data_IF_057367493703
#
_entry.id   IF_057367493703
#
_cell.length_a   1.000
_cell.length_b   1.000
_cell.length_c   1.000
_cell.angle_alpha   90.00
_cell.angle_beta   90.00
_cell.angle_gamma   90.00
#
_symmetry.space_group_name_H-M   'P 1'
#
loop_
_entity.id
_entity.type
_entity.pdbx_description
1 polymer ?
#
# COMPACT_ATOMS: atom_id res chain seq x y z
N UNK A 1 -12.86 6.88 -8.89
CA UNK A 1 -11.84 6.60 -7.32
C UNK A 1 -10.99 7.74 -7.19
N UNK A 2 -11.04 8.29 -5.56
CA UNK A 2 -10.22 9.21 -4.94
C UNK A 2 -8.44 9.26 -4.85
N UNK A 3 -8.31 10.08 -5.42
CA UNK A 3 -7.07 9.92 -5.05
C UNK A 3 -6.34 9.87 -3.90
N UNK A 4 -5.16 9.19 -3.24
CA UNK A 4 -4.98 9.61 -1.67
C UNK A 4 -2.94 9.69 -2.08
N UNK A 5 -2.76 10.41 -0.87
CA UNK A 5 -1.31 10.81 -0.88
C UNK A 5 -0.92 9.61 0.85
N UNK A 6 -1.68 8.79 1.24
CA UNK A 6 -1.84 7.86 2.06
C UNK A 6 -2.19 6.81 1.73
N UNK A 7 -1.55 5.66 2.97
CA UNK A 7 -2.17 4.48 2.79
C UNK A 7 -3.32 4.34 3.25
N UNK A 8 -3.78 4.80 4.46
CA UNK A 8 -4.69 5.28 5.60
C UNK A 8 -5.66 6.21 4.64
N UNK A 9 -6.71 5.92 4.11
CA UNK A 9 -7.57 6.98 4.00
C UNK A 9 -8.77 8.34 4.81
N UNK A 10 -8.30 9.07 4.36
CA UNK A 10 -8.70 10.01 5.30
C UNK A 10 -10.43 9.80 5.47
N UNK A 11 -10.60 10.26 6.92
CA UNK A 11 -12.02 10.26 7.76
C UNK A 11 -11.91 8.58 7.64
N UNK A 12 -11.21 7.64 7.97
CA UNK A 12 -10.83 6.39 8.17
C UNK A 12 -10.86 6.54 10.03
N UNK A 13 -10.14 6.88 10.47
CA UNK A 13 -10.19 7.20 12.41
C UNK A 13 -9.77 8.36 12.37
N UNK A 14 -9.96 8.91 13.55
CA UNK A 14 -9.37 10.27 14.07
C UNK A 14 -9.02 10.23 15.61
N UNK A 15 -8.55 11.04 16.10
CA UNK A 15 -7.84 11.55 17.41
C UNK A 15 -9.10 11.58 18.30
N UNK A 16 -8.64 11.79 19.70
CA UNK A 16 -9.84 12.09 21.35
C UNK A 16 -10.10 13.94 20.59
N UNK A 17 -9.20 14.51 20.04
CA UNK A 17 -9.54 15.48 19.43
C UNK A 17 -10.47 16.11 18.16
N UNK A 18 -10.91 14.87 17.38
CA UNK A 18 -11.37 15.22 16.00
C UNK A 18 -10.45 15.01 15.01
N UNK A 19 -9.29 14.60 15.57
CA UNK A 19 -8.09 15.52 14.19
C UNK A 19 -8.39 13.92 13.09
N UNK A 20 -8.25 14.22 12.21
CA UNK A 20 -8.46 12.75 11.28
C UNK A 20 -6.26 12.44 11.13
N UNK A 21 -6.20 11.02 11.34
CA UNK A 21 -5.84 10.72 11.08
C UNK A 21 -4.30 10.64 10.01
N UNK A 22 -4.68 11.45 9.18
CA UNK A 22 -3.76 11.75 7.85
C UNK A 22 -3.34 12.92 7.96
N UNK A 23 -3.56 13.39 9.59
CA UNK A 23 -3.07 14.95 9.81
C UNK A 23 -2.10 14.54 11.07
N UNK A 24 -1.99 13.38 11.77
CA UNK A 24 -1.03 13.09 12.61
C UNK A 24 0.26 12.76 12.44
N UNK A 25 1.11 13.05 13.45
CA UNK A 25 2.43 12.68 12.95
C UNK A 25 3.70 13.36 11.47
N UNK A 26 4.16 12.71 11.28
CA UNK A 26 5.22 13.05 10.12
C UNK A 26 4.07 12.90 8.86
N UNK A 27 2.90 11.86 8.76
CA UNK A 27 2.15 11.81 7.87
C UNK A 27 1.80 12.87 7.17
N UNK A 28 1.35 14.05 8.18
CA UNK A 28 0.79 15.24 8.16
C UNK A 28 1.80 16.48 7.15
N UNK A 29 2.64 15.98 6.93
CA UNK A 29 3.83 16.75 6.20
C UNK A 29 3.66 16.01 4.60
N UNK A 30 3.01 15.00 4.08
CA UNK A 30 2.87 14.06 3.04
C UNK A 30 1.73 14.87 2.33
N UNK A 31 2.04 16.18 1.63
CA UNK A 31 1.36 17.20 0.68
C UNK A 31 1.65 16.95 -0.93
N UNK A 32 2.43 16.52 -1.40
CA UNK A 32 2.81 16.31 -2.70
C UNK A 32 2.68 14.70 -2.93
N UNK A 33 2.35 14.47 -4.21
CA UNK A 33 2.35 13.40 -4.50
C UNK A 33 3.10 12.69 -5.82
N UNK A 34 3.11 13.84 -6.77
CA UNK A 34 3.93 13.66 -8.01
C UNK A 34 4.82 14.52 -7.96
N UNK A 35 6.16 14.37 -7.97
CA UNK A 35 6.92 15.91 -9.06
C UNK A 35 7.85 14.94 -9.59
N UNK A 36 7.63 15.54 -11.60
CA UNK A 36 8.46 14.89 -12.13
C UNK A 36 9.60 15.33 -12.43
N UNK A 37 9.91 16.72 -12.08
CA UNK A 37 11.25 16.72 -11.80
C UNK A 37 12.22 16.12 -11.02
N UNK A 38 11.92 16.05 -9.88
CA UNK A 38 12.71 15.56 -8.62
C UNK A 38 11.83 13.52 -9.50
N UNK A 39 11.24 13.40 -9.25
CA UNK A 39 11.65 11.62 -10.30
C UNK A 39 12.81 11.70 -11.21
N UNK A 40 12.99 12.66 -12.08
CA UNK A 40 14.00 12.43 -12.85
C UNK A 40 15.57 12.67 -12.58
N UNK A 41 15.68 13.71 -10.90
CA UNK A 41 16.48 13.73 -10.42
C UNK A 41 17.35 12.78 -9.84
N UNK A 42 16.16 11.94 -9.24
CA UNK A 42 16.28 10.71 -8.29
C UNK A 42 16.77 9.02 -9.63
N UNK A 43 16.27 9.34 -10.53
CA UNK A 43 16.83 8.71 -11.51
C UNK A 43 17.89 9.04 -12.04
N UNK A 44 18.54 10.20 -12.46
CA UNK A 44 20.28 10.61 -12.76
C UNK A 44 21.11 10.29 -11.86
N UNK A 45 21.09 10.40 -10.21
CA UNK A 45 21.37 9.75 -9.58
C UNK A 45 21.32 8.18 -9.27
N UNK A 46 20.18 7.70 -9.38
CA UNK A 46 20.06 5.88 -9.50
C UNK A 46 21.14 5.68 -11.00
N UNK A 47 21.00 6.13 -11.94
CA UNK A 47 22.10 5.83 -13.17
C UNK A 47 23.63 5.87 -12.98
N UNK A 48 23.77 6.90 -12.21
CA UNK A 48 25.17 6.97 -11.96
C UNK A 48 25.87 6.10 -10.91
N UNK A 49 25.05 5.08 -9.63
CA UNK A 49 24.80 4.52 -9.11
C UNK A 49 25.36 3.13 -9.65
N UNK A 50 24.03 2.67 -10.40
CA UNK A 50 23.89 1.64 -11.13
C UNK A 50 24.70 1.51 -12.09
N UNK A 51 25.49 2.26 -12.74
CA UNK A 51 26.82 2.50 -13.96
C UNK A 51 27.96 1.93 -13.15
N UNK A 52 27.88 2.72 -11.66
CA UNK A 52 29.27 2.28 -10.92
C UNK A 52 28.73 1.18 -10.42
N UNK A 53 28.09 0.02 -10.22
CA UNK A 53 27.98 -1.15 -10.18
C UNK A 53 27.56 -2.28 -11.04
N UNK A 54 27.79 -2.07 -12.28
CA UNK A 54 28.03 -2.51 -13.47
C UNK A 54 26.63 -2.82 -14.06
N UNK A 55 25.88 -2.03 -13.82
CA UNK A 55 24.33 -2.59 -13.73
C UNK A 55 23.89 -2.45 -15.76
N UNK A 56 23.49 -3.32 -16.13
CA UNK A 56 23.22 -2.78 -17.84
C UNK A 56 21.38 -2.63 -18.05
N UNK A 57 21.31 -1.39 -18.32
CA UNK A 57 20.30 -0.99 -19.02
C UNK A 57 19.53 -1.64 -20.70
N UNK A 58 17.97 -1.17 -20.37
CA UNK A 58 17.11 -0.53 -19.06
C UNK A 58 17.42 -1.48 -17.74
N UNK A 59 17.12 -1.11 -16.78
CA UNK A 59 16.51 -2.18 -15.81
C UNK A 59 15.18 -2.56 -15.89
N UNK A 60 15.40 -3.87 -16.04
CA UNK A 60 14.16 -5.01 -15.87
C UNK A 60 13.54 -5.23 -14.65
N UNK A 61 11.88 -4.49 -14.46
CA UNK A 61 11.44 -4.96 -13.58
C UNK A 61 10.04 -5.93 -13.42
N UNK A 62 9.87 -6.63 -12.97
CA UNK A 62 8.51 -7.51 -13.23
C UNK A 62 7.23 -6.89 -12.42
N UNK A 63 6.24 -6.59 -13.26
CA UNK A 63 4.66 -6.56 -12.71
C UNK A 63 3.91 -7.13 -13.37
N UNK A 64 3.76 -8.57 -12.10
CA UNK A 64 2.95 -9.63 -12.74
C UNK A 64 1.26 -8.75 -11.74
N UNK A 65 0.27 -9.51 -12.93
CA UNK A 65 -1.06 -9.15 -12.56
C UNK A 65 -2.39 -10.38 -12.33
N UNK A 66 -2.96 -10.34 -11.58
CA UNK A 66 -4.12 -11.07 -11.20
C UNK A 66 -4.73 -11.16 -12.30
N UNK A 67 -5.24 -12.18 -13.60
CA UNK A 67 -5.81 -11.95 -14.73
C UNK A 67 -7.46 -12.44 -13.89
N UNK A 68 -7.99 -12.61 -12.86
CA UNK A 68 -8.99 -12.41 -11.82
C UNK A 68 -10.18 -11.82 -12.41
N UNK A 69 -9.68 -10.12 -12.78
CA UNK A 69 -10.33 -9.07 -13.27
C UNK A 69 -9.49 -8.82 -14.07
N UNK A 70 -10.71 -8.14 -15.35
CA UNK A 70 -9.94 -7.75 -16.63
C UNK A 70 -9.42 -6.19 -16.62
N UNK A 71 -9.75 -5.32 -15.04
CA UNK A 71 -9.23 -4.15 -15.18
C UNK A 71 -7.60 -4.16 -14.57
N UNK A 72 -7.22 -4.86 -13.60
CA UNK A 72 -5.98 -5.17 -13.25
C UNK A 72 -4.61 -5.13 -14.65
N UNK A 73 -5.04 -5.79 -15.45
CA UNK A 73 -3.86 -5.96 -17.06
C UNK A 73 -4.01 -4.53 -17.10
N UNK A 74 -5.11 -3.12 -17.32
CA UNK A 74 -4.94 -1.92 -17.99
C UNK A 74 -4.54 -1.39 -17.10
N UNK A 75 -4.51 -1.52 -15.61
CA UNK A 75 -3.93 -0.49 -14.64
C UNK A 75 -2.78 -1.07 -14.55
N UNK A 76 -1.97 -2.04 -14.59
CA UNK A 76 -0.68 -2.16 -14.92
C UNK A 76 -0.17 -1.55 -16.32
N UNK A 77 -0.85 -1.39 -17.57
CA UNK A 77 -0.51 -0.65 -18.71
C UNK A 77 -0.20 0.59 -18.97
N UNK A 78 -1.52 1.46 -18.13
CA UNK A 78 -1.37 2.72 -17.65
C UNK A 78 -0.31 2.53 -16.32
N UNK A 79 0.30 2.04 -15.62
CA UNK A 79 1.33 2.50 -14.41
C UNK A 79 2.60 2.61 -15.31
N UNK A 80 3.15 1.13 -16.50
CA UNK A 80 3.95 0.93 -17.14
C UNK A 80 4.22 2.23 -18.05
N UNK A 81 3.22 2.25 -18.49
CA UNK A 81 3.52 3.58 -19.64
C UNK A 81 3.62 5.37 -18.64
N UNK A 82 2.94 5.18 -17.40
CA UNK A 82 2.94 6.90 -16.81
C UNK A 82 4.76 6.52 -16.18
N UNK A 83 5.05 5.55 -15.78
CA UNK A 83 6.16 5.75 -15.17
C UNK A 83 7.53 5.72 -15.89
N UNK A 84 7.24 4.66 -17.23
CA UNK A 84 8.22 4.62 -18.34
C UNK A 84 8.40 6.29 -18.98
N UNK A 85 7.25 6.38 -19.37
CA UNK A 85 7.12 8.30 -19.97
C UNK A 85 7.72 9.38 -19.13
N UNK A 86 7.63 9.24 -17.69
CA UNK A 86 8.75 10.05 -17.11
C UNK A 86 10.32 9.12 -16.92
N UNK A 87 10.57 8.05 -16.28
CA UNK A 87 11.43 7.87 -16.23
C UNK A 87 12.89 7.30 -17.56
N UNK A 88 12.06 7.36 -18.96
CA UNK A 88 12.54 6.83 -19.93
C UNK A 88 13.26 8.04 -20.51
N UNK A 89 12.54 9.35 -20.49
CA UNK A 89 13.03 10.75 -21.26
C UNK A 89 14.52 11.15 -21.41
N UNK A 90 14.93 10.64 -22.50
CA UNK A 90 16.04 10.99 -22.74
C UNK A 90 17.14 9.84 -22.42
N UNK A 91 16.69 8.84 -21.74
CA UNK A 91 17.85 7.79 -21.53
C UNK A 91 17.04 6.68 -21.15
N UNK A 92 17.20 5.42 -21.70
CA UNK A 92 16.28 4.17 -21.46
C UNK A 92 16.27 3.53 -20.25
N UNK A 93 15.98 4.05 -19.45
CA UNK A 93 16.40 3.54 -17.47
C UNK A 93 15.97 2.38 -17.23
N UNK A 94 14.41 1.97 -17.63
CA UNK A 94 13.63 1.00 -16.65
C UNK A 94 12.27 0.56 -17.94
N UNK A 95 12.48 -0.83 -17.96
CA UNK A 95 11.64 -1.74 -18.70
C UNK A 95 10.73 -2.27 -17.80
N UNK A 96 9.66 -1.83 -17.85
CA UNK A 96 8.69 -2.49 -16.71
C UNK A 96 8.11 -3.61 -18.05
N UNK A 97 8.43 -5.10 -17.36
CA UNK A 97 7.81 -6.50 -17.56
C UNK A 97 6.28 -6.48 -17.48
N UNK A 98 5.25 -6.48 -18.08
CA UNK A 98 3.47 -7.19 -17.40
C UNK A 98 3.83 -8.27 -17.66
N UNK A 99 3.65 -9.31 -16.85
CA UNK A 99 3.08 -10.77 -16.57
C UNK A 99 2.02 -11.12 -16.08
N UNK A 100 1.21 -12.40 -16.88
CA UNK A 100 0.11 -12.68 -16.52
C UNK A 100 0.61 -13.27 -15.38
N UNK A 101 0.10 -13.61 -13.59
CA UNK A 101 -0.10 -15.02 -13.18
C UNK A 101 -1.10 -15.66 -13.29
N UNK A 102 -1.30 -16.72 -12.25
CA UNK A 102 -1.76 -17.81 -12.37
C UNK A 102 -3.59 -17.64 -11.41
N UNK A 103 -4.45 -17.28 -12.76
CA UNK A 103 -5.80 -16.70 -12.04
C UNK A 103 -5.98 -17.37 -10.75
N UNK A 104 -6.24 -18.54 -10.36
CA UNK A 104 -6.97 -19.50 -8.69
C UNK A 104 -5.41 -19.33 -8.00
N UNK A 105 -4.17 -18.67 -8.07
CA UNK A 105 -3.37 -19.32 -6.57
C UNK A 105 -2.40 -17.72 -7.09
N UNK A 106 -3.04 -16.72 -7.64
CA UNK A 106 -1.93 -15.61 -7.84
C UNK A 106 -1.68 -14.83 -6.45
N UNK A 107 -2.33 -15.19 -5.55
CA UNK A 107 -2.19 -14.62 -3.71
C UNK A 107 -1.19 -15.44 -3.52
N UNK A 108 -1.13 -16.85 -3.32
CA UNK A 108 -0.34 -17.68 -2.81
C UNK A 108 0.88 -17.69 -3.64
N UNK A 109 0.99 -17.61 -4.86
CA UNK A 109 1.82 -18.55 -5.80
C UNK A 109 2.72 -17.28 -5.80
N UNK A 110 2.47 -15.95 -6.07
CA UNK A 110 3.00 -14.37 -6.79
C UNK A 110 2.90 -13.67 -5.52
N UNK A 111 1.88 -13.21 -5.18
CA UNK A 111 1.81 -12.09 -3.88
C UNK A 111 2.99 -12.50 -2.58
N UNK A 112 2.34 -13.95 -1.92
CA UNK A 112 2.33 -13.79 -0.89
C UNK A 112 4.47 -15.02 -1.01
N UNK A 113 4.59 -14.99 -2.24
CA UNK A 113 5.88 -15.48 -2.25
C UNK A 113 6.84 -14.40 -2.53
N UNK A 114 6.44 -13.04 -2.65
CA UNK A 114 7.41 -11.98 -3.46
C UNK A 114 7.83 -12.11 -4.89
N UNK A 115 7.55 -12.82 -5.48
CA UNK A 115 7.74 -12.78 -7.00
C UNK A 115 7.36 -12.12 -7.99
N UNK A 116 8.22 -10.73 -7.48
CA UNK A 116 7.64 -9.46 -8.03
C UNK A 116 8.73 -8.90 -7.86
N UNK A 117 8.87 -7.42 -8.34
CA UNK A 117 9.75 -6.05 -8.17
C UNK A 117 8.42 -5.07 -7.90
N UNK A 118 7.45 -4.86 -8.79
CA UNK A 118 6.66 -4.11 -8.79
C UNK A 118 4.97 -4.63 -8.47
N UNK A 119 4.45 -4.45 -7.53
CA UNK A 119 2.74 -5.04 -7.50
C UNK A 119 1.99 -4.18 -7.52
N UNK A 120 0.37 -4.14 -8.25
CA UNK A 120 -0.65 -3.44 -7.70
C UNK A 120 -1.24 -4.39 -6.86
N UNK A 121 -1.55 -3.75 -5.88
CA UNK A 121 -2.76 -4.11 -4.88
C UNK A 121 -3.64 -3.28 -4.20
N UNK A 122 -4.86 -4.23 -3.51
CA UNK A 122 -5.40 -3.09 -3.06
C UNK A 122 -5.35 -3.97 -1.73
N UNK A 123 -6.49 -3.12 -0.25
CA UNK A 123 -6.32 -3.55 0.69
C UNK A 123 -7.92 -3.21 1.68
N UNK A 124 -8.54 -3.73 1.88
CA UNK A 124 -9.86 -3.09 3.05
C UNK A 124 -9.21 -3.55 4.29
N UNK A 125 -9.80 -2.53 4.96
CA UNK A 125 -9.63 -2.74 6.13
C UNK A 125 -10.59 -3.28 7.50
N UNK A 126 -10.13 -4.57 8.31
CA UNK A 126 -10.31 -5.32 8.94
C UNK A 126 -11.17 -4.97 10.39
N UNK A 127 -10.60 -3.72 10.61
CA UNK A 127 -11.46 -2.90 11.52
C UNK A 127 -10.78 -1.62 11.52
N UNK A 128 -11.46 -0.87 12.97
CA UNK A 128 -11.14 0.85 12.48
C UNK A 128 -9.81 1.15 13.10
N UNK A 129 -8.98 0.49 12.99
CA UNK A 129 -7.62 0.93 13.68
C UNK A 129 -6.33 1.27 11.80
N UNK A 130 -5.50 2.52 12.69
CA UNK A 130 -4.88 2.44 11.50
C UNK A 130 -3.60 1.04 10.94
N UNK A 131 -3.33 0.00 12.29
CA UNK A 131 -2.92 -1.03 12.16
C UNK A 131 -3.15 -1.64 11.11
N UNK A 132 -4.41 -2.04 10.97
CA UNK A 132 -5.02 -2.79 9.87
C UNK A 132 -4.22 -2.46 8.29
N UNK A 133 -3.97 -0.78 8.36
CA UNK A 133 -3.63 -0.70 6.53
C UNK A 133 -2.12 -0.90 6.84
N UNK A 134 -1.31 -0.55 7.74
CA UNK A 134 0.02 -0.82 7.92
C UNK A 134 0.56 -2.06 8.47
N UNK A 135 -0.56 -2.71 8.32
CA UNK A 135 0.37 -4.16 9.18
C UNK A 135 0.62 -5.10 8.26
N UNK A 136 -0.39 -4.86 7.19
CA UNK A 136 -0.01 -5.69 5.37
C UNK A 136 1.77 -5.58 4.53
N UNK A 137 2.27 -4.08 5.42
CA UNK A 137 3.66 -4.14 5.29
C UNK A 137 4.42 -4.31 6.08
N UNK A 138 4.09 -5.26 7.05
CA UNK A 138 4.65 -5.26 8.44
C UNK A 138 5.13 -6.91 8.83
N UNK A 139 6.49 -7.23 9.38
CA UNK A 139 6.79 -8.44 9.24
C UNK A 139 7.56 -9.03 10.29
N UNK A 140 6.92 -9.55 10.69
CA UNK A 140 7.67 -10.22 12.38
C UNK A 140 8.94 -10.87 12.18
N UNK A 141 9.82 -10.55 13.03
CA UNK A 141 10.82 -11.62 13.07
C UNK A 141 11.26 -13.54 12.85
N UNK A 142 10.16 -13.78 13.06
CA UNK A 142 10.19 -15.38 12.66
C UNK A 142 8.95 -15.18 11.81
N UNK A 143 8.57 -14.25 11.12
CA UNK A 143 7.69 -14.56 10.13
C UNK A 143 8.32 -14.51 8.70
N UNK A 144 8.03 -15.02 7.91
CA UNK A 144 8.41 -15.07 6.09
C UNK A 144 6.47 -15.24 5.98
N UNK A 145 6.62 -14.98 4.52
CA UNK A 145 5.29 -14.59 3.87
C UNK A 145 4.51 -13.38 4.05
N UNK A 146 4.70 -12.19 3.47
CA UNK A 146 3.87 -11.30 4.15
C UNK A 146 2.73 -11.08 2.93
N UNK A 147 1.89 -10.31 3.80
CA UNK A 147 0.41 -9.95 2.81
C UNK A 147 0.99 -9.48 1.39
N UNK A 148 1.43 -8.79 1.50
CA UNK A 148 1.79 -7.59 0.20
C UNK A 148 3.66 -7.52 -0.16
N UNK A 149 4.44 -7.74 0.86
CA UNK A 149 5.94 -7.62 0.79
C UNK A 149 6.78 -8.25 1.31
N UNK A 150 7.76 -8.92 0.95
CA UNK A 150 9.03 -9.02 1.61
C UNK A 150 10.12 -8.14 1.82
N UNK A 151 9.76 -7.52 2.74
CA UNK A 151 10.98 -6.10 3.12
C UNK A 151 11.12 -6.78 3.63
N UNK A 152 11.20 -7.48 4.89
CA UNK A 152 12.17 -7.43 6.36
C UNK A 152 13.26 -9.12 5.79
N UNK A 153 12.21 -9.82 5.35
CA UNK A 153 12.92 -11.21 4.67
C UNK A 153 14.17 -10.74 3.15
N UNK A 154 13.59 -9.67 2.27
CA UNK A 154 14.71 -9.11 1.59
C UNK A 154 15.79 -8.70 2.86
N UNK A 155 16.15 -7.86 3.71
CA UNK A 155 16.96 -7.58 4.62
C UNK A 155 17.90 -8.84 5.17
N UNK A 156 16.92 -9.37 5.67
CA UNK A 156 17.32 -10.77 6.48
C UNK A 156 18.59 -11.85 5.51
N UNK A 157 17.32 -11.99 4.22
CA UNK A 157 18.34 -12.89 2.99
C UNK A 157 19.14 -11.98 2.12
N UNK A 158 19.99 -11.07 2.72
CA UNK A 158 20.82 -10.20 2.33
C UNK A 158 20.63 -9.66 0.43
N UNK A 159 19.40 -9.87 -0.05
CA UNK A 159 18.97 -8.98 -1.03
C UNK A 159 19.02 -8.08 -1.40
N UNK A 160 18.44 -7.02 -0.16
CA UNK A 160 18.17 -5.55 -0.14
C UNK A 160 19.29 -4.83 1.37
N UNK A 161 20.33 -4.21 0.73
CA UNK A 161 20.69 -3.62 1.51
C UNK A 161 20.97 -2.09 1.51
N UNK A 162 22.33 -1.49 2.56
CA UNK A 162 21.86 0.23 2.70
C UNK A 162 21.04 0.70 3.10
N UNK A 163 20.69 2.06 2.67
CA UNK A 163 19.94 2.85 3.29
C UNK A 163 18.00 2.22 2.81
N UNK A 164 17.90 1.31 1.95
CA UNK A 164 16.76 0.79 1.43
C UNK A 164 16.51 -0.08 2.60
N UNK A 165 17.33 -1.02 3.01
CA UNK A 165 17.49 -2.14 4.32
C UNK A 165 17.23 -1.23 5.60
N UNK A 166 18.38 -0.07 5.73
CA UNK A 166 17.22 0.87 7.17
C UNK A 166 16.19 1.10 7.05
N UNK A 167 15.88 2.02 6.12
CA UNK A 167 14.81 2.28 6.31
C UNK A 167 13.50 1.10 6.54
N UNK A 168 13.60 0.33 5.90
CA UNK A 168 12.94 -1.34 6.14
C UNK A 168 12.71 -1.50 7.36
N UNK A 169 13.75 -1.76 8.21
CA UNK A 169 14.21 -2.01 9.33
C UNK A 169 13.69 -1.48 10.25
N UNK A 170 13.95 0.65 10.53
CA UNK A 170 13.08 1.54 10.83
C UNK A 170 11.52 1.41 10.96
N UNK A 171 10.85 1.49 9.60
CA UNK A 171 9.37 0.65 9.95
C UNK A 171 9.20 -0.39 10.58
N UNK A 172 9.53 -1.69 10.67
CA UNK A 172 9.64 -2.25 11.31
C UNK A 172 9.41 -2.34 12.93
N UNK A 173 10.54 -1.52 13.45
CA UNK A 173 10.34 -1.33 14.50
C UNK A 173 9.32 -0.18 15.26
N UNK A 174 9.66 0.82 14.27
CA UNK A 174 8.01 1.55 14.65
C UNK A 174 6.91 0.89 14.77
N UNK A 175 6.81 -0.08 13.71
CA UNK A 175 5.12 -0.21 13.91
C UNK A 175 5.27 -1.53 15.36
N UNK A 176 6.48 -2.31 15.68
CA UNK A 176 6.44 -2.32 16.56
C UNK A 176 6.12 -1.81 18.24
N UNK A 177 6.67 -0.93 17.96
CA UNK A 177 6.68 -0.02 19.33
C UNK A 177 5.03 0.79 19.25
N UNK A 178 4.60 1.26 18.01
CA UNK A 178 3.15 1.86 17.58
C UNK A 178 1.80 0.41 18.02
N UNK A 179 2.33 -0.74 18.03
CA UNK A 179 1.47 -2.10 18.39
C UNK A 179 1.49 -1.99 19.95
N UNK A 180 2.39 -1.25 21.12
CA UNK A 180 2.56 -1.64 22.23
C UNK A 180 1.70 -0.48 22.94
N UNK A 181 1.59 0.86 22.25
CA UNK A 181 0.62 1.48 22.43
C UNK A 181 -1.19 1.44 22.92
N UNK A 182 -1.47 1.34 23.99
CA UNK A 182 -2.86 0.76 24.12
C UNK A 182 -3.63 1.36 24.99
N UNK A 183 -3.11 2.20 25.34
CA UNK A 183 -4.18 2.93 26.65
C UNK A 183 -4.00 4.23 26.23
N UNK A 184 -3.76 5.19 25.30
CA UNK A 184 -3.54 6.82 24.54
C UNK A 184 -3.72 6.55 23.03
N UNK A 185 -4.80 6.43 22.67
CA UNK A 185 -5.02 6.76 21.04
C UNK A 185 -4.60 7.66 20.47
N UNK A 186 -4.44 8.60 21.25
CA UNK A 186 -3.60 9.46 20.41
C UNK A 186 -2.14 9.75 20.17
N UNK A 187 -1.23 9.17 21.25
CA UNK A 187 -0.16 8.87 20.76
C UNK A 187 0.48 7.74 20.28
N UNK A 188 -0.56 6.17 20.17
CA UNK A 188 -0.56 5.37 19.21
C UNK A 188 -0.85 5.54 17.53
N UNK A 189 -1.89 6.66 17.05
CA UNK A 189 -2.15 7.15 15.94
C UNK A 189 -1.36 8.09 15.58
N UNK A 190 -0.83 8.62 16.11
CA UNK A 190 0.54 9.60 16.34
C UNK A 190 2.12 8.73 15.60
N UNK A 191 1.86 7.49 16.69
CA UNK A 191 3.15 6.91 16.25
C UNK A 191 3.35 5.66 14.53
N UNK A 192 1.81 5.09 14.59
CA UNK A 192 1.13 4.99 13.17
C UNK A 192 1.45 5.79 12.64
N UNK A 193 0.85 6.76 12.72
CA UNK A 193 1.33 7.67 11.06
C UNK A 193 2.59 8.32 10.84
N UNK A 194 2.97 8.40 11.96
CA UNK A 194 4.97 8.88 11.95
C UNK A 194 5.35 7.01 10.72
N UNK A 195 5.12 6.13 11.16
CA UNK A 195 5.44 4.81 10.60
C UNK A 195 4.89 4.49 8.72
N UNK A 196 3.73 5.13 9.06
CA UNK A 196 3.55 4.96 7.91
C UNK A 196 3.80 5.86 6.77
N UNK A 197 4.56 7.39 7.14
CA UNK A 197 5.28 7.84 6.63
C UNK A 197 6.71 7.59 6.04
N UNK A 198 7.28 6.92 7.21
CA UNK A 198 8.83 6.12 6.60
C UNK A 198 8.46 5.00 5.80
N UNK A 199 7.65 4.41 4.90
CA UNK A 199 7.01 3.81 3.98
C UNK A 199 6.74 4.74 2.28
N UNK A 200 6.34 5.78 3.21
CA UNK A 200 6.20 6.56 1.81
C UNK A 200 7.11 7.55 1.23
N UNK A 201 7.60 7.81 2.40
CA UNK A 201 8.85 9.13 2.01
C UNK A 201 10.23 8.03 1.42
N UNK A 202 9.88 6.35 2.02
CA UNK A 202 11.16 5.55 1.21
C UNK A 202 10.73 4.90 0.02
N UNK A 203 9.45 5.40 -0.68
CA UNK A 203 9.07 4.69 -1.73
C UNK A 203 8.86 3.23 -1.41
N UNK A 204 8.41 2.78 -0.33
CA UNK A 204 8.48 1.21 -0.30
C UNK A 204 6.86 1.00 -1.10
N UNK A 205 6.31 2.04 -0.32
CA UNK A 205 4.75 1.68 -0.83
C UNK A 205 4.52 3.41 -1.38
N UNK A 206 3.78 3.18 -2.66
CA UNK A 206 3.45 4.36 -3.39
C UNK A 206 1.76 4.01 -3.34
N UNK A 207 1.03 4.86 -2.70
CA UNK A 207 -0.62 5.02 -2.14
C UNK A 207 -0.81 5.85 -3.51
N UNK A 208 -1.87 5.33 -4.58
CA UNK A 208 -3.20 5.32 -5.31
C UNK A 208 -4.21 5.84 -5.04
N UNK A 209 -5.26 5.95 -4.75
CA UNK A 209 -6.63 5.68 -4.01
C UNK A 209 -7.25 4.68 -3.54
N UNK A 210 -8.42 5.24 -3.59
CA UNK A 210 -9.31 4.04 -3.01
C UNK A 210 -10.93 4.32 -3.88
N UNK A 211 -11.13 3.03 -4.15
CA UNK A 211 -12.50 2.35 -4.49
C UNK A 211 -13.93 3.77 -4.29
N UNK A 212 -14.50 3.85 -5.32
CA UNK A 212 -15.75 4.94 -4.69
C UNK A 212 -17.01 4.18 -4.07
N UNK A 213 -17.30 4.85 -3.02
CA UNK A 213 -18.82 3.55 -2.64
C UNK A 213 -19.31 3.38 -3.56
N UNK A 214 -19.76 2.09 -3.75
CA UNK A 214 -21.06 1.44 -4.48
C UNK A 214 -22.73 2.07 -3.70
N UNK A 215 -23.09 2.37 -5.01
CA UNK A 215 -24.99 2.30 -4.10
C UNK A 215 -25.40 1.17 -3.73
N UNK A 216 -26.09 0.95 -3.46
CA UNK A 216 -26.82 -0.75 -2.65
C UNK A 216 -28.43 -0.07 -2.93
N UNK A 217 -28.94 -0.99 -3.94
CA UNK A 217 -30.57 -0.81 -3.97
C UNK A 217 -30.63 -2.39 -3.06
N UNK A 218 -31.29 -2.07 -1.79
CA UNK A 218 -31.62 -3.38 -0.91
C UNK A 218 -33.33 -3.22 -0.20
N UNK A 219 -33.79 -4.83 -0.29
CA UNK A 219 -35.27 -4.40 0.72
C UNK A 219 -34.48 -4.55 2.50
N UNK A 220 -33.90 -4.36 2.89
CA UNK A 220 -33.15 -4.85 4.18
C UNK A 220 -33.38 -3.51 4.66
N UNK A 221 -34.60 -3.65 5.62
CA UNK A 221 -34.13 -2.72 6.77
C UNK A 221 -32.70 -1.88 7.14
N UNK A 222 -32.34 -1.00 6.42
CA UNK A 222 -30.95 -0.49 7.11
C UNK A 222 -30.79 0.25 7.82
N UNK A 223 -31.99 0.46 8.65
CA UNK A 223 -31.85 1.13 10.38
C UNK A 223 -31.65 0.05 11.42
N UNK A 224 -31.70 -1.32 10.97
CA UNK A 224 -32.06 -2.33 12.18
C UNK A 224 -30.72 -2.45 12.16
N UNK A 225 -29.60 -2.35 10.86
CA UNK A 225 -28.53 -3.09 10.73
C UNK A 225 -27.55 -2.54 11.77
N UNK A 226 -26.36 -3.51 11.78
CA UNK A 226 -24.96 -2.91 12.78
C UNK A 226 -24.12 -2.35 11.66
N UNK A 227 -24.35 -0.73 11.15
CA UNK A 227 -23.06 -0.27 11.04
C UNK A 227 -21.87 0.15 11.42
N UNK A 228 -21.28 -0.55 10.88
CA UNK A 228 -19.59 -0.30 10.99
C UNK A 228 -18.90 -0.54 8.76
N UNK A 229 -18.45 0.41 8.94
CA UNK A 229 -17.37 0.47 7.29
C UNK A 229 -16.17 -0.61 7.18
N UNK A 230 -16.04 -1.06 7.97
CA UNK A 230 -14.96 -1.96 7.58
C UNK A 230 -15.42 -3.68 8.17
N UNK A 231 -14.53 -4.45 8.16
CA UNK A 231 -14.79 -5.78 8.11
C UNK A 231 -16.37 -6.67 7.53
N UNK A 232 -16.58 -7.68 8.45
CA UNK A 232 -18.03 -8.45 8.03
C UNK A 232 -19.33 -7.93 8.31
N UNK A 233 -18.76 -6.84 9.15
CA UNK A 233 -20.27 -6.29 9.30
C UNK A 233 -21.39 -5.30 8.38
N UNK A 234 -20.81 -5.35 7.26
CA UNK A 234 -21.76 -5.04 6.22
C UNK A 234 -22.23 -6.13 5.69
N UNK A 235 -22.28 -7.46 6.19
CA UNK A 235 -23.01 -9.04 6.00
C UNK A 235 -23.46 -8.90 6.68
N UNK A 236 -23.46 -8.35 8.00
CA UNK A 236 -24.13 -9.17 9.38
C UNK A 236 -25.46 -8.36 9.39
N UNK A 237 -26.78 -9.98 8.33
CA UNK A 237 -28.03 -9.82 8.37
C UNK A 237 -29.08 -10.11 9.71
N UNK A 238 -28.22 -10.59 10.42
CA UNK A 238 -28.99 -11.09 11.87
C UNK A 238 -29.68 -9.80 12.70
N UNK A 239 -31.04 -9.95 12.63
CA UNK A 239 -31.45 -8.86 13.50
C UNK A 239 -32.02 -8.01 12.37
N UNK A 240 -31.81 -7.93 11.10
CA UNK A 240 -32.30 -7.17 9.90
C UNK A 240 -33.71 -7.92 9.32
N UNK A 241 -34.72 -6.81 9.24
CA UNK A 241 -36.31 -7.50 8.57
C UNK A 241 -36.08 -7.02 7.39
N UNK A 242 -36.82 -7.56 6.32
CA UNK A 242 -37.08 -7.13 4.74
C UNK A 242 -37.72 -6.61 4.87
N UNK A 243 -38.26 -5.01 3.67
CA UNK A 243 -38.97 -4.36 3.81
C UNK A 243 -40.09 -4.71 2.34
N UNK A 244 -41.09 -4.52 2.61
CA UNK A 244 -42.09 -5.18 1.34
C UNK A 244 -41.77 -4.35 0.27
N UNK A 245 -41.48 -3.44 0.44
CA UNK A 245 -41.18 -2.09 -0.80
C UNK A 245 -39.48 -1.51 -0.41
N UNK A 246 -38.80 -1.53 -1.68
CA UNK A 246 -37.25 -0.60 -1.81
C UNK A 246 -37.89 0.94 -1.19
#
# INVERSE_FOLDING_TARGET
GYKLNTITPPNFCATTAGVDYTQCGDLANITEFFDEAKAKEFRDAAIEELTAAGATFPIKVQLPYNPSSTDWDKQCQVFKQQLEGVLNDGFDFIDVIITEGPADSFLSSVRRNGKFEFLLCNWGADYSDPETETDPFYQAEDSRGMRYAYLRTGVEDGFITGDTADAIMQYMTAIEAAKQITDDIDARYKAFADAEALLINNALVIPRGMSVPAYLATRLNYWEGQYASTGFSNKRLKGIHMLDHY
#
